data_IF_638422728852
#
_entry.id   IF_638422728852
#
_cell.length_a   1.000
_cell.length_b   1.000
_cell.length_c   1.000
_cell.angle_alpha   90.00
_cell.angle_beta   90.00
_cell.angle_gamma   90.00
#
_symmetry.space_group_name_H-M   'P 1'
#
loop_
_entity.id
_entity.type
_entity.pdbx_description
1 polymer ?
#
# COMPACT_ATOMS: atom_id res chain seq x y z
N UNK A 1 11.82 1.05 -2.10
CA UNK A 1 10.76 0.65 -1.76
C UNK A 1 9.41 1.20 -1.16
N UNK A 2 8.48 1.70 -2.01
CA UNK A 2 7.62 2.38 -0.83
C UNK A 2 6.40 1.19 -0.82
N UNK A 3 5.28 1.00 0.56
CA UNK A 3 4.64 0.32 0.85
C UNK A 3 3.55 0.82 0.89
N UNK A 4 2.14 0.80 0.32
CA UNK A 4 0.92 1.40 0.71
C UNK A 4 -0.21 0.50 0.82
N UNK A 5 -1.41 0.55 1.53
CA UNK A 5 -2.67 0.12 1.53
C UNK A 5 -3.62 1.14 1.07
N UNK A 6 -3.39 2.19 0.21
CA UNK A 6 -3.93 2.99 -0.52
C UNK A 6 -3.96 2.68 -2.42
N UNK A 7 -4.93 2.53 -3.20
CA UNK A 7 -4.67 2.89 -4.22
C UNK A 7 -3.79 3.94 -4.87
N UNK A 8 -2.63 3.61 -5.96
CA UNK A 8 -2.19 4.48 -6.40
C UNK A 8 -2.76 5.57 -7.16
N UNK A 9 -4.39 5.70 -7.81
CA UNK A 9 -4.96 6.45 -8.24
C UNK A 9 -5.31 7.22 -7.07
N UNK A 10 -5.32 7.27 -5.73
CA UNK A 10 -5.86 8.06 -4.81
C UNK A 10 -4.67 8.66 -4.15
N UNK A 11 -3.58 8.59 -4.17
CA UNK A 11 -2.58 9.08 -3.88
C UNK A 11 -2.13 10.56 -4.14
N UNK A 12 -2.38 11.48 -5.61
CA UNK A 12 -2.22 12.29 -5.41
C UNK A 12 -3.85 13.03 -4.26
N UNK A 13 -4.86 12.83 -4.57
CA UNK A 13 -5.89 14.04 -3.71
C UNK A 13 -5.67 13.67 -2.11
N UNK A 14 -4.46 13.02 -1.68
CA UNK A 14 -4.48 12.82 -0.14
C UNK A 14 -3.55 13.84 0.17
N UNK A 15 -2.63 14.50 -1.38
CA UNK A 15 -1.60 15.55 -0.50
C UNK A 15 -2.06 16.37 -0.11
N UNK A 16 -2.23 17.42 0.59
CA UNK A 16 -2.53 19.05 0.46
C UNK A 16 -2.32 20.16 -0.32
N UNK A 17 -1.38 19.88 -1.09
CA UNK A 17 -1.16 20.87 -2.10
C UNK A 17 -0.61 20.13 -3.72
N UNK A 18 -1.46 20.18 -4.51
CA UNK A 18 -1.38 19.20 -5.94
C UNK A 18 0.04 19.87 -6.50
N UNK A 19 0.81 21.08 -6.05
CA UNK A 19 1.81 21.11 -6.80
C UNK A 19 3.00 20.14 -6.21
N UNK A 20 3.25 19.92 -5.11
CA UNK A 20 3.72 18.85 -4.26
C UNK A 20 3.65 17.67 -4.39
N UNK A 21 2.21 17.02 -4.83
CA UNK A 21 1.62 15.84 -5.47
C UNK A 21 2.14 15.49 -6.29
N UNK A 22 2.21 16.54 -7.41
CA UNK A 22 2.85 16.17 -8.98
C UNK A 22 4.04 15.73 -8.49
N UNK A 23 5.16 16.28 -8.01
CA UNK A 23 6.41 16.85 -7.95
C UNK A 23 7.19 15.23 -7.22
N UNK A 24 6.16 14.80 -6.28
CA UNK A 24 6.19 13.62 -5.39
C UNK A 24 6.18 12.61 -6.15
N UNK A 25 4.76 12.43 -6.98
CA UNK A 25 4.28 11.44 -7.53
C UNK A 25 4.69 10.81 -8.96
N UNK A 26 5.70 11.98 -9.37
CA UNK A 26 6.37 11.70 -10.34
C UNK A 26 8.05 11.11 -10.27
N UNK A 27 8.25 11.37 -9.18
CA UNK A 27 9.51 11.18 -8.75
C UNK A 27 9.49 9.72 -8.50
N UNK A 28 8.58 9.47 -7.30
CA UNK A 28 8.15 8.19 -7.00
C UNK A 28 7.52 7.11 -7.68
N UNK A 29 6.34 7.01 -8.41
CA UNK A 29 5.64 6.27 -9.73
C UNK A 29 6.37 6.21 -11.06
N UNK A 30 7.08 7.12 -11.36
CA UNK A 30 6.99 7.45 -13.20
C UNK A 30 7.95 5.62 -13.12
N UNK A 31 9.04 5.58 -12.80
CA UNK A 31 9.69 4.42 -12.81
C UNK A 31 9.76 3.39 -12.09
N UNK A 32 8.38 3.14 -11.16
CA UNK A 32 8.01 2.06 -10.12
C UNK A 32 7.86 0.63 -10.80
N UNK A 33 8.32 -0.39 -9.87
CA UNK A 33 7.21 -1.50 -10.45
C UNK A 33 6.19 -1.75 -9.78
N UNK A 34 4.96 -1.64 -10.27
CA UNK A 34 3.61 -2.23 -9.03
C UNK A 34 3.23 -3.29 -8.96
N UNK A 35 3.74 -3.43 -7.52
CA UNK A 35 3.10 -4.97 -7.56
C UNK A 35 1.47 -4.52 -6.53
N UNK A 36 0.72 -5.52 -6.97
CA UNK A 36 -0.74 -5.33 -6.03
C UNK A 36 -0.58 -6.60 -5.17
N UNK A 37 -0.53 -6.37 -4.21
CA UNK A 37 -0.56 -7.16 -3.17
C UNK A 37 -2.11 -7.44 -2.54
N UNK A 38 -2.41 -9.38 -3.11
CA UNK A 38 -4.10 -9.47 -2.79
C UNK A 38 -3.92 -10.93 -1.08
N UNK A 39 -5.33 -10.86 -0.70
CA UNK A 39 -5.20 -11.91 0.00
C UNK A 39 -5.60 -11.23 1.53
N UNK A 40 -6.01 -12.03 2.43
CA UNK A 40 -5.78 -11.72 4.13
C UNK A 40 -4.75 -11.79 4.37
N UNK A 41 -4.80 -10.78 5.48
CA UNK A 41 -3.70 -10.37 6.82
C UNK A 41 -2.88 -11.77 7.27
N UNK A 42 -1.86 -11.64 7.23
CA UNK A 42 -1.03 -12.93 7.16
C UNK A 42 -1.20 -13.25 8.90
N UNK A 43 -1.33 -12.20 9.59
CA UNK A 43 -1.24 -11.89 11.34
C UNK A 43 -2.76 -13.05 11.62
N UNK A 44 -4.12 -12.61 10.68
CA UNK A 44 -4.90 -12.95 11.02
C UNK A 44 -4.43 -14.82 10.80
N UNK A 45 -4.20 -15.42 9.65
CA UNK A 45 -3.92 -16.26 9.20
C UNK A 45 -3.32 -17.28 10.04
N UNK A 46 -1.86 -16.42 10.84
CA UNK A 46 -1.14 -17.22 11.84
C UNK A 46 -1.55 -16.97 12.91
N UNK A 47 -2.45 -16.14 13.77
CA UNK A 47 -3.73 -16.26 14.91
C UNK A 47 -4.42 -17.58 14.78
N UNK A 48 -4.93 -17.45 13.81
CA UNK A 48 -5.33 -18.63 13.94
C UNK A 48 -5.01 -20.19 14.15
N UNK A 49 -3.67 -20.32 13.60
CA UNK A 49 -3.02 -21.54 13.35
C UNK A 49 -2.24 -21.85 14.86
N UNK A 50 -2.22 -20.89 15.51
CA UNK A 50 -1.55 -20.87 16.80
C UNK A 50 -2.44 -21.07 18.25
N UNK A 51 -4.36 -21.29 17.53
CA UNK A 51 -5.10 -21.59 18.70
C UNK A 51 -4.90 -23.11 18.81
N UNK A 52 -4.80 -23.83 19.63
CA UNK A 52 -4.97 -25.52 19.75
C UNK A 52 -6.52 -25.42 19.79
N UNK A 53 -7.34 -26.56 18.76
CA UNK A 53 -7.96 -27.12 19.04
C UNK A 53 -8.17 -28.15 19.73
N UNK A 54 -8.60 -27.66 21.29
CA UNK A 54 -9.07 -28.89 22.54
C UNK A 54 -9.98 -29.20 22.13
#
# INVERSE_FOLDING_TARGET
MIVSQVPISDWHARFPDPTLADAILDRIIHNAYHISLMGDSQRKLRGFRSMPHT
#
